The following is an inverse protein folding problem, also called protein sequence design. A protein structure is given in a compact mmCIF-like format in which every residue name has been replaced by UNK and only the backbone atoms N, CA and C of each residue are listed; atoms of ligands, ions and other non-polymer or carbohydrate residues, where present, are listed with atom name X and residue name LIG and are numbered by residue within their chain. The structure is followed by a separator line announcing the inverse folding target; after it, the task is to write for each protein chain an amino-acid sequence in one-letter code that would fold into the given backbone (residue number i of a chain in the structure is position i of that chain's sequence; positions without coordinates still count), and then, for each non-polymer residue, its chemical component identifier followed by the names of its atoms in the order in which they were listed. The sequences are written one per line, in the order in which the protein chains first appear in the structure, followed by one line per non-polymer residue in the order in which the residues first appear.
data_IF_390754088488
#
_entry.id   IF_390754088488
#
_cell.length_a   1.000
_cell.length_b   1.000
_cell.length_c   1.000
_cell.angle_alpha   90.00
_cell.angle_beta   90.00
_cell.angle_gamma   90.00
#
_symmetry.space_group_name_H-M   'P 1'
#
loop_
_entity.id
_entity.type
_entity.pdbx_description
1 polymer ?
#
# COMPACT_ATOMS: atom_id res chain seq x y z
N UNK A 1 16.68 -6.67 -31.47
CA UNK A 1 16.10 -7.48 -31.44
C UNK A 1 14.81 -7.35 -30.93
N UNK A 2 14.07 -6.98 -30.09
CA UNK A 2 13.10 -6.87 -29.00
C UNK A 2 12.56 -7.96 -28.56
N UNK A 3 12.53 -8.88 -27.58
CA UNK A 3 11.74 -9.97 -26.68
C UNK A 3 10.81 -9.07 -26.48
N UNK A 4 9.37 -9.66 -27.36
CA UNK A 4 8.11 -9.58 -27.00
C UNK A 4 7.70 -10.31 -25.24
N UNK A 5 7.59 -10.09 -23.96
CA UNK A 5 6.99 -10.60 -23.34
C UNK A 5 5.51 -10.63 -23.11
N UNK A 6 4.83 -12.08 -23.35
CA UNK A 6 3.55 -11.96 -23.57
C UNK A 6 3.39 -12.25 -21.95
N UNK A 7 2.39 -11.01 -21.54
CA UNK A 7 1.61 -10.44 -20.33
C UNK A 7 0.66 -12.01 -20.17
N UNK A 8 1.25 -12.65 -19.25
CA UNK A 8 0.03 -13.79 -18.09
C UNK A 8 -1.23 -12.91 -17.42
N UNK A 9 -2.11 -12.57 -18.23
CA UNK A 9 -3.37 -12.71 -17.23
C UNK A 9 -3.26 -13.14 -15.74
N UNK A 10 -3.02 -12.56 -14.86
CA UNK A 10 -3.57 -12.95 -13.11
C UNK A 10 -4.84 -12.95 -13.35
N UNK A 11 -5.44 -14.14 -12.51
CA UNK A 11 -6.71 -14.43 -12.43
C UNK A 11 -7.00 -14.24 -11.26
N UNK A 12 -7.43 -13.12 -11.12
CA UNK A 12 -8.64 -12.67 -9.58
C UNK A 12 -8.95 -13.91 -8.78
N UNK A 13 -8.57 -14.40 -7.49
CA UNK A 13 -9.46 -14.87 -7.08
C UNK A 13 -10.38 -14.02 -6.26
N UNK A 14 -11.53 -14.24 -6.56
CA UNK A 14 -12.77 -13.06 -5.82
C UNK A 14 -13.12 -13.03 -4.42
N UNK A 15 -12.43 -11.65 -3.78
CA UNK A 15 -13.01 -11.67 -2.56
C UNK A 15 -14.61 -11.20 -2.42
N UNK A 16 -15.31 -12.21 -1.89
CA UNK A 16 -16.96 -12.35 -1.60
C UNK A 16 -16.91 -12.03 -0.46
N UNK A 17 -16.80 -10.36 -0.06
CA UNK A 17 -17.85 -10.05 0.98
C UNK A 17 -17.52 -8.48 1.05
N UNK A 18 -18.23 -7.69 0.51
CA UNK A 18 -18.67 -7.01 0.64
C UNK A 18 -20.06 -5.88 0.31
N UNK A 19 -21.05 -6.14 0.26
CA UNK A 19 -22.52 -6.18 0.01
C UNK A 19 -23.20 -5.24 0.98
N UNK A 20 -22.87 -4.09 1.04
CA UNK A 20 -23.98 -2.58 1.84
C UNK A 20 -23.26 -1.14 0.62
N UNK A 21 -23.63 -1.19 -0.50
CA UNK A 21 -23.78 0.27 -1.23
C UNK A 21 -24.84 0.40 -1.63
N UNK A 22 -25.94 0.99 -1.09
CA UNK A 22 -26.85 1.64 -1.75
C UNK A 22 -26.41 2.53 -2.94
N UNK A 23 -27.05 2.31 -3.89
CA UNK A 23 -27.23 2.81 -5.09
C UNK A 23 -26.80 4.34 -5.41
N UNK A 24 -25.74 4.41 -5.58
CA UNK A 24 -25.21 6.06 -6.03
C UNK A 24 -25.68 6.67 -6.70
N UNK A 25 -26.77 7.67 -6.94
CA UNK A 25 -26.99 8.02 -7.98
C UNK A 25 -26.22 8.95 -8.59
N UNK A 26 -25.81 8.38 -10.14
CA UNK A 26 -25.18 9.59 -11.11
C UNK A 26 -23.80 8.73 -11.21
N UNK A 27 -24.24 7.72 -11.72
CA UNK A 27 -22.76 7.05 -12.04
C UNK A 27 -23.19 6.60 -13.69
N UNK A 28 -22.14 6.65 -14.70
CA UNK A 28 -22.59 6.02 -16.08
C UNK A 28 -22.40 4.68 -16.37
N UNK A 29 -23.63 4.30 -17.15
CA UNK A 29 -23.33 2.91 -17.60
C UNK A 29 -22.52 2.89 -18.70
N UNK A 30 -22.12 2.04 -18.15
CA UNK A 30 -20.45 0.93 -18.78
C UNK A 30 -21.21 0.12 -19.78
N UNK A 31 -21.06 0.63 -21.26
CA UNK A 31 -21.32 -0.28 -22.06
C UNK A 31 -20.55 -1.20 -22.65
N UNK A 32 -19.89 -2.73 -22.01
CA UNK A 32 -19.16 -3.46 -22.44
C UNK A 32 -18.24 -2.97 -24.34
N UNK A 33 -17.68 -3.50 -24.20
CA UNK A 33 -16.78 -3.49 -25.68
C UNK A 33 -16.99 -1.44 -26.61
N UNK A 34 -17.27 -0.75 -25.31
CA UNK A 34 -17.52 0.58 -26.13
C UNK A 34 -16.34 1.48 -25.12
N UNK A 35 -15.16 1.78 -25.90
CA UNK A 35 -14.20 2.43 -25.39
C UNK A 35 -14.63 3.91 -24.46
N UNK A 36 -14.32 3.84 -23.30
CA UNK A 36 -14.49 4.94 -22.01
C UNK A 36 -12.92 5.78 -21.65
N UNK A 37 -13.74 7.24 -22.15
CA UNK A 37 -12.58 8.25 -21.52
C UNK A 37 -12.39 8.57 -19.80
N UNK A 38 -11.19 8.46 -19.52
CA UNK A 38 -11.58 8.89 -18.30
C UNK A 38 -10.21 9.61 -18.06
N UNK A 39 -10.25 10.12 -16.09
CA UNK A 39 -9.01 11.17 -16.15
C UNK A 39 -8.59 10.21 -14.61
N UNK A 40 -7.79 10.26 -14.02
CA UNK A 40 -6.81 9.92 -12.89
C UNK A 40 -6.83 11.23 -11.96
N UNK A 41 -7.76 10.60 -10.92
CA UNK A 41 -7.79 12.59 -9.63
C UNK A 41 -7.32 11.40 -8.14
N UNK A 42 -6.31 12.47 -7.36
CA UNK A 42 -6.07 12.04 -6.50
C UNK A 42 -6.31 13.16 -5.72
N UNK A 43 -6.91 12.55 -4.18
CA UNK A 43 -7.40 13.82 -3.54
C UNK A 43 -6.24 14.02 -2.18
N UNK A 44 -5.09 13.08 -2.04
CA UNK A 44 -3.66 13.54 -1.43
C UNK A 44 -2.78 13.22 -2.08
N UNK A 45 -1.20 14.08 -1.84
CA UNK A 45 -0.26 13.50 -2.42
C UNK A 45 0.25 12.04 -2.69
N UNK A 46 0.25 11.54 -1.38
CA UNK A 46 0.43 9.77 -1.23
C UNK A 46 -0.72 9.17 -1.48
N UNK A 47 -1.85 9.79 -2.12
CA UNK A 47 -3.41 8.68 -2.04
C UNK A 47 -2.91 7.58 -2.74
N UNK A 48 -4.18 6.94 -3.63
CA UNK A 48 -4.94 6.17 -4.43
C UNK A 48 -5.63 7.20 -5.43
N UNK A 49 -5.05 6.62 -6.65
CA UNK A 49 -5.63 7.44 -7.41
C UNK A 49 -7.20 6.91 -8.01
N UNK A 50 -8.10 7.66 -8.39
CA UNK A 50 -9.49 7.40 -8.49
C UNK A 50 -9.72 7.56 -9.94
N UNK A 51 -10.07 6.85 -10.33
CA UNK A 51 -11.06 7.38 -11.97
C UNK A 51 -12.56 7.64 -12.39
N UNK A 52 -12.05 8.81 -12.77
CA UNK A 52 -14.08 9.28 -13.14
C UNK A 52 -13.55 9.65 -14.67
N UNK A 53 -14.53 10.10 -15.16
CA UNK A 53 -15.02 10.47 -16.52
C UNK A 53 -15.21 11.57 -16.78
N UNK A 54 -14.21 12.23 -17.67
CA UNK A 54 -13.81 13.90 -17.90
C UNK A 54 -15.00 14.67 -18.26
N UNK A 55 -16.13 13.78 -19.15
CA UNK A 55 -17.27 14.35 -19.66
C UNK A 55 -16.84 15.04 -21.50
N UNK A 56 -17.02 16.03 -21.72
CA UNK A 56 -16.41 16.72 -22.80
C UNK A 56 -14.80 17.27 -22.75
N UNK A 57 -14.55 17.41 -21.07
CA UNK A 57 -13.12 18.14 -21.16
C UNK A 57 -12.14 17.68 -21.17
N UNK A 58 -11.28 18.04 -21.73
CA UNK A 58 -9.72 17.87 -21.91
C UNK A 58 -8.91 18.76 -20.34
N UNK A 59 -8.60 17.60 -19.79
CA UNK A 59 -7.77 17.89 -18.36
C UNK A 59 -6.40 17.50 -18.83
N UNK A 60 -5.40 18.22 -17.96
CA UNK A 60 -3.95 17.76 -18.34
C UNK A 60 -4.01 17.61 -16.58
N UNK A 61 -2.28 17.08 -16.78
CA UNK A 61 -1.81 17.02 -14.98
C UNK A 61 -1.63 18.25 -14.45
N UNK A 62 -2.03 18.14 -13.11
CA UNK A 62 -1.96 19.38 -12.13
C UNK A 62 -3.62 19.75 -11.47
N UNK A 63 -4.26 19.74 -13.38
CA UNK A 63 -5.50 20.70 -13.27
C UNK A 63 -6.43 20.53 -11.79
N UNK A 64 -6.58 21.33 -10.97
CA UNK A 64 -7.66 20.81 -10.04
C UNK A 64 -9.13 20.58 -10.24
N UNK A 65 -9.77 19.91 -9.68
CA UNK A 65 -10.97 19.50 -9.79
C UNK A 65 -12.26 18.98 -9.18
N UNK A 66 -13.16 19.70 -9.32
CA UNK A 66 -14.38 19.21 -8.19
C UNK A 66 -15.10 17.86 -8.48
N UNK A 67 -15.32 17.12 -7.59
CA UNK A 67 -16.16 15.79 -8.42
C UNK A 67 -17.03 15.52 -6.88
N UNK A 68 -17.63 14.48 -6.89
CA UNK A 68 -18.97 13.70 -6.10
C UNK A 68 -18.23 12.62 -5.79
N UNK A 69 -17.82 12.03 -4.54
CA UNK A 69 -17.47 11.18 -3.86
C UNK A 69 -18.16 10.30 -3.02
N UNK A 70 -18.40 9.34 -2.74
CA UNK A 70 -18.67 8.54 -1.24
C UNK A 70 -19.40 9.26 -0.42
N UNK A 71 -18.11 10.20 -0.40
CA UNK A 71 -17.98 11.25 0.88
C UNK A 71 -18.49 12.54 1.00
N UNK A 72 -18.91 12.71 -0.37
CA UNK A 72 -19.44 14.47 -0.81
C UNK A 72 -18.71 14.90 -1.12
N UNK A 73 -18.87 16.07 -1.95
CA UNK A 73 -18.21 17.05 -2.23
C UNK A 73 -16.93 16.98 -2.08
N UNK A 74 -15.70 17.12 -2.91
CA UNK A 74 -13.96 17.06 -2.64
C UNK A 74 -13.60 17.49 -3.74
N UNK A 75 -12.31 18.14 -3.71
CA UNK A 75 -11.49 19.23 -4.58
C UNK A 75 -10.37 17.56 -4.61
N UNK A 76 -10.20 17.48 -5.92
CA UNK A 76 -8.93 16.52 -6.25
C UNK A 76 -7.99 17.21 -7.48
N UNK A 77 -6.64 16.55 -7.39
CA UNK A 77 -5.84 16.86 -8.57
C UNK A 77 -5.87 15.57 -9.82
N UNK A 78 -5.93 16.22 -10.98
CA UNK A 78 -5.70 15.47 -12.02
C UNK A 78 -4.01 14.77 -11.60
N UNK A 79 -3.80 13.88 -11.61
CA UNK A 79 -2.60 13.30 -12.14
C UNK A 79 -2.68 11.87 -13.34
N UNK A 80 -3.74 11.45 -13.91
CA UNK A 80 -3.28 11.06 -15.25
C UNK A 80 -4.40 11.84 -16.13
N UNK A 81 -3.96 12.29 -17.14
CA UNK A 81 -4.64 12.94 -18.11
C UNK A 81 -5.53 11.92 -18.75
N UNK A 82 -6.52 12.74 -19.57
CA UNK A 82 -7.66 12.01 -20.49
C UNK A 82 -7.18 10.72 -21.10
N UNK A 83 -7.15 9.68 -20.77
CA UNK A 83 -6.81 8.64 -21.46
C UNK A 83 -8.33 7.39 -21.86
N UNK A 84 -8.46 6.87 -22.55
CA UNK A 84 -9.19 5.79 -23.57
C UNK A 84 -8.61 4.84 -22.63
N UNK A 85 -9.77 3.95 -22.11
CA UNK A 85 -9.80 2.43 -21.79
C UNK A 85 -10.71 1.74 -21.73
N UNK A 86 -10.40 0.38 -21.82
CA UNK A 86 -11.66 -0.65 -21.83
C UNK A 86 -12.65 -0.66 -20.77
N UNK A 87 -13.67 -0.74 -20.68
CA UNK A 87 -14.54 -0.68 -19.78
C UNK A 87 -14.23 -2.02 -18.60
N UNK A 88 -13.83 -3.01 -19.10
CA UNK A 88 -13.63 -4.17 -18.19
C UNK A 88 -12.30 -3.75 -17.48
N UNK A 89 -11.46 -3.12 -17.64
CA UNK A 89 -10.29 -2.21 -16.58
C UNK A 89 -11.25 -1.54 -15.46
N UNK A 90 -12.59 -0.70 -15.81
CA UNK A 90 -13.10 0.21 -14.63
C UNK A 90 -13.94 -0.13 -13.76
N UNK A 91 -14.21 -0.22 -12.35
CA UNK A 91 -14.53 -0.61 -11.31
C UNK A 91 -16.06 0.37 -11.07
N UNK A 92 -17.43 0.09 -11.50
CA UNK A 92 -18.72 1.19 -11.54
C UNK A 92 -18.53 1.16 -10.15
N UNK A 93 -19.23 2.62 -10.04
CA UNK A 93 -19.56 3.05 -10.96
C UNK A 93 -19.15 4.20 -11.25
N UNK A 94 -18.79 4.35 -12.74
CA UNK A 94 -17.89 5.13 -12.82
C UNK A 94 -18.75 6.94 -13.03
N UNK A 95 -18.33 7.32 -11.80
CA UNK A 95 -18.83 8.67 -11.45
C UNK A 95 -18.19 10.20 -12.80
N UNK A 96 -18.49 11.44 -12.77
CA UNK A 96 -18.24 12.31 -13.49
C UNK A 96 -17.62 13.62 -12.60
N UNK A 97 -16.43 14.33 -13.18
CA UNK A 97 -16.00 15.56 -12.67
C UNK A 97 -17.17 16.49 -12.58
N UNK A 98 -17.44 16.89 -11.52
CA UNK A 98 -18.34 18.35 -12.05
C UNK A 98 -17.94 19.35 -12.49
N UNK A 99 -16.24 20.19 -12.31
CA UNK A 99 -15.89 20.86 -12.68
C UNK A 99 -14.78 21.43 -12.57
N UNK A 100 -13.98 22.21 -13.21
CA UNK A 100 -12.63 22.24 -12.69
C UNK A 100 -12.85 23.36 -11.40
N UNK A 101 -12.15 23.59 -10.73
CA UNK A 101 -11.87 24.07 -9.07
C UNK A 101 -11.50 25.99 -9.75
N UNK A 102 -12.76 26.55 -9.29
CA UNK A 102 -12.21 28.25 -9.75
C UNK A 102 -10.91 28.73 -8.47
N UNK A 103 -10.96 29.84 -8.10
CA UNK A 103 -10.25 30.39 -7.71
C UNK A 103 -10.78 30.48 -6.42
N UNK A 104 -11.94 30.91 -6.02
CA UNK A 104 -12.64 30.98 -4.91
C UNK A 104 -12.71 29.33 -4.19
N UNK A 105 -12.88 28.39 -5.19
CA UNK A 105 -12.62 26.98 -4.62
C UNK A 105 -10.97 26.82 -4.01
N UNK A 106 -9.99 27.29 -4.56
CA UNK A 106 -9.10 27.05 -3.99
C UNK A 106 -8.52 27.81 -2.78
N UNK A 107 -9.07 28.88 -2.80
CA UNK A 107 -9.00 30.09 -1.21
C UNK A 107 -9.73 29.03 -0.51
N UNK A 108 -11.09 28.32 -0.81
CA UNK A 108 -11.60 27.85 0.31
C UNK A 108 -10.92 26.36 1.09
N UNK A 109 -10.36 25.63 0.33
CA UNK A 109 -9.82 24.59 0.51
C UNK A 109 -8.16 25.41 1.20
N UNK A 110 -7.90 26.07 0.82
CA UNK A 110 -6.28 26.58 1.77
C UNK A 110 -7.19 26.72 3.44
N UNK A 111 -8.06 27.73 3.62
CA UNK A 111 -9.29 28.08 4.20
C UNK A 111 -9.32 27.00 5.39
N UNK A 112 -10.09 25.69 4.70
CA UNK A 112 -10.18 24.51 5.08
C UNK A 112 -8.97 23.94 5.50
N UNK A 113 -7.95 23.90 5.37
CA UNK A 113 -6.53 23.11 5.99
C UNK A 113 -6.06 24.10 6.95
N UNK A 114 -6.29 25.42 7.25
CA UNK A 114 -5.74 26.29 8.03
C UNK A 114 -7.03 26.31 9.83
N UNK A 115 -8.03 25.86 9.38
CA UNK A 115 -9.37 25.49 10.06
C UNK A 115 -9.13 24.24 10.71
N UNK A 116 -8.59 22.78 9.95
CA UNK A 116 -8.55 21.82 10.59
C UNK A 116 -7.07 21.78 10.93
N UNK A 117 -5.92 22.47 11.38
CA UNK A 117 -4.70 22.47 12.06
C UNK A 117 -5.91 23.30 13.39
N UNK A 118 -6.41 24.03 13.29
CA UNK A 118 -6.78 24.49 14.83
C UNK A 118 -7.88 23.60 15.27
N UNK A 119 -8.62 23.28 14.61
CA UNK A 119 -9.37 21.75 15.36
C UNK A 119 -8.49 20.62 15.57
N UNK A 120 -7.32 20.23 15.10
CA UNK A 120 -6.60 19.25 15.61
C UNK A 120 -6.17 19.44 16.91
N UNK A 121 -5.40 21.01 17.12
CA UNK A 121 -4.92 21.47 18.74
C UNK A 121 -6.69 21.49 19.69
N UNK A 122 -7.22 21.45 19.40
CA UNK A 122 -8.56 21.69 20.51
C UNK A 122 -9.20 20.43 20.78
N UNK A 123 -8.87 19.01 19.72
CA UNK A 123 -9.47 17.91 19.66
C UNK A 123 -8.37 17.34 20.63
N UNK A 124 -7.01 17.74 20.09
CA UNK A 124 -5.88 16.90 21.54
C UNK A 124 -6.54 17.39 22.63
N UNK A 125 -6.64 18.83 23.05
CA UNK A 125 -6.76 19.13 24.42
C UNK A 125 -7.88 18.22 24.94
N UNK A 126 -9.03 18.27 23.75
CA UNK A 126 -10.11 17.27 24.23
C UNK A 126 -9.96 16.21 24.64
N UNK A 127 -9.66 15.56 24.01
CA UNK A 127 -8.69 14.22 24.31
C UNK A 127 -8.40 13.80 25.52
N UNK A 128 -7.48 15.02 26.06
CA UNK A 128 -6.56 14.85 27.05
C UNK A 128 -7.44 15.10 28.25
N UNK A 129 -8.39 16.04 28.00
CA UNK A 129 -9.37 16.08 29.43
C UNK A 129 -10.50 15.12 29.69
N UNK A 130 -10.65 14.40 28.49
CA UNK A 130 -11.65 13.45 28.83
C UNK A 130 -11.21 12.18 29.36
N UNK A 131 -9.35 11.86 29.38
CA UNK A 131 -8.33 11.09 29.64
C UNK A 131 -8.71 9.85 28.56
N UNK A 132 -9.20 9.93 27.64
CA UNK A 132 -9.20 8.93 26.28
C UNK A 132 -7.91 8.63 25.66
N UNK A 133 -7.31 6.80 25.88
CA UNK A 133 -6.52 6.51 24.98
C UNK A 133 -6.55 6.08 23.94
N UNK A 134 -6.38 7.22 23.00
CA UNK A 134 -6.23 7.28 21.69
C UNK A 134 -5.58 8.16 20.72
N UNK A 135 -4.82 8.21 20.04
CA UNK A 135 -4.13 9.27 19.20
C UNK A 135 -4.53 9.56 18.01
N UNK A 136 -4.73 11.04 17.80
CA UNK A 136 -5.11 11.70 16.84
C UNK A 136 -4.08 11.42 16.13
N UNK A 137 -4.59 11.82 14.37
CA UNK A 137 -3.45 11.56 13.33
C UNK A 137 -4.11 13.07 12.34
N UNK A 138 -5.13 13.18 11.77
CA UNK A 138 -5.58 13.65 11.45
C UNK A 138 -6.65 14.15 11.24
N UNK A 139 -6.99 15.68 10.97
CA UNK A 139 -8.43 16.31 10.70
C UNK A 139 -8.66 16.72 9.68
N UNK A 140 -9.94 16.07 9.16
CA UNK A 140 -10.26 16.88 7.53
C UNK A 140 -11.88 16.98 7.53
N UNK A 141 -12.07 18.32 6.99
CA UNK A 141 -13.12 18.75 6.11
C UNK A 141 -13.44 18.66 5.41
N UNK A 142 -14.99 18.81 4.80
CA UNK A 142 -15.27 17.89 3.70
C UNK A 142 -14.97 19.74 2.82
N UNK A 143 -15.03 19.64 1.30
CA UNK A 143 -14.76 20.91 0.52
C UNK A 143 -16.35 21.83 1.01
N UNK A 144 -17.42 20.84 1.73
CA UNK A 144 -18.37 21.93 1.53
C UNK A 144 -18.45 22.06 3.08
N UNK A 145 -17.94 21.78 3.87
CA UNK A 145 -18.03 21.77 5.59
C UNK A 145 -18.74 21.58 6.20
N UNK A 146 -19.67 20.60 5.78
CA UNK A 146 -20.66 19.84 6.20
C UNK A 146 -20.51 19.00 7.55
N UNK A 147 -19.25 18.26 6.92
CA UNK A 147 -18.59 17.46 8.06
C UNK A 147 -17.29 17.71 8.24
N UNK A 148 -16.69 17.36 9.64
CA UNK A 148 -15.44 17.78 10.17
C UNK A 148 -15.32 15.98 10.50
N UNK A 149 -13.73 15.32 9.79
CA UNK A 149 -13.53 14.01 10.30
C UNK A 149 -12.42 14.13 10.96
N UNK A 150 -12.32 12.99 12.25
CA UNK A 150 -11.34 12.91 12.80
C UNK A 150 -11.06 11.19 12.80
N UNK A 151 -9.61 11.47 11.91
CA UNK A 151 -8.39 10.08 12.11
C UNK A 151 -7.39 9.90 13.27
N UNK A 152 -7.83 8.73 13.85
CA UNK A 152 -7.26 8.33 14.88
C UNK A 152 -7.33 6.98 14.97
N UNK A 153 -5.84 6.53 15.98
CA UNK A 153 -5.65 5.26 16.20
C UNK A 153 -5.71 5.10 17.80
N UNK A 154 -6.12 3.76 18.27
CA UNK A 154 -6.12 3.27 19.82
C UNK A 154 -5.92 1.62 19.70
N UNK A 155 -5.50 1.17 20.92
CA UNK A 155 -4.76 -0.25 20.89
C UNK A 155 -6.28 -0.92 21.49
N UNK A 156 -6.94 -0.13 22.31
CA UNK A 156 -8.04 -1.01 22.69
C UNK A 156 -9.55 0.03 22.19
N UNK A 157 -10.41 -0.53 22.97
CA UNK A 157 -11.96 -0.21 22.28
C UNK A 157 -12.25 0.98 23.44
N UNK A 158 -12.14 2.35 22.61
CA UNK A 158 -12.26 3.20 23.44
C UNK A 158 -13.76 3.92 23.28
N UNK A 159 -14.54 4.77 24.24
CA UNK A 159 -16.20 5.33 24.13
C UNK A 159 -16.15 6.62 24.09
N UNK A 160 -16.02 7.38 23.25
CA UNK A 160 -15.93 8.17 22.44
C UNK A 160 -17.22 9.54 22.08
N UNK A 161 -18.10 9.00 22.81
CA UNK A 161 -19.58 9.38 22.97
C UNK A 161 -19.60 11.14 23.08
N UNK A 162 -18.88 11.39 24.83
CA UNK A 162 -18.80 12.78 25.45
C UNK A 162 -18.16 13.05 24.65
N UNK A 163 -16.74 12.89 24.16
CA UNK A 163 -16.17 13.61 22.91
C UNK A 163 -16.51 14.38 21.46
N UNK A 164 -17.51 13.02 21.15
CA UNK A 164 -18.15 13.27 20.07
C UNK A 164 -18.95 15.04 20.30
N UNK A 165 -19.94 14.38 21.40
CA UNK A 165 -20.68 15.38 22.14
C UNK A 165 -20.01 17.32 22.19
N UNK A 166 -18.95 16.93 22.83
CA UNK A 166 -18.11 17.70 22.74
C UNK A 166 -17.84 19.45 22.06
N UNK A 167 -16.97 17.78 20.87
CA UNK A 167 -16.55 18.12 19.52
C UNK A 167 -17.49 18.97 18.92
N UNK A 168 -18.89 18.19 18.68
CA UNK A 168 -19.83 18.82 17.84
C UNK A 168 -20.55 20.34 18.50
N UNK A 169 -20.05 20.41 19.43
CA UNK A 169 -20.60 21.75 20.55
C UNK A 169 -19.78 23.10 20.38
N UNK A 170 -18.59 22.32 20.08
CA UNK A 170 -17.53 23.45 19.65
C UNK A 170 -17.42 23.62 18.27
N UNK A 171 -17.82 22.63 17.41
CA UNK A 171 -17.39 23.26 15.76
C UNK A 171 -18.81 23.50 14.85
N UNK A 172 -19.78 23.32 15.84
CA UNK A 172 -21.36 23.33 14.86
C UNK A 172 -21.56 22.65 14.00
N UNK A 173 -20.66 21.71 13.52
CA UNK A 173 -20.74 20.91 12.49
C UNK A 173 -21.04 19.27 12.64
N UNK A 174 -21.35 18.27 11.50
CA UNK A 174 -21.28 17.28 11.93
C UNK A 174 -20.02 16.55 11.96
N UNK A 175 -19.80 15.93 12.76
CA UNK A 175 -18.24 15.13 13.29
C UNK A 175 -18.36 13.53 13.41
N UNK A 176 -17.67 13.29 12.94
CA UNK A 176 -17.41 11.59 12.12
C UNK A 176 -15.98 11.23 12.73
N UNK A 177 -15.33 10.02 13.61
CA UNK A 177 -14.61 9.69 14.16
C UNK A 177 -14.34 8.63 13.64
N UNK A 178 -12.93 8.67 12.56
CA UNK A 178 -13.03 7.21 12.29
C UNK A 178 -11.20 6.78 12.78
N UNK A 179 -11.38 5.40 13.07
CA UNK A 179 -10.05 4.70 13.49
C UNK A 179 -9.68 4.22 12.28
N UNK A 180 -8.20 4.63 12.39
CA UNK A 180 -7.53 3.80 11.16
C UNK A 180 -6.71 3.17 11.61
N UNK A 181 -6.03 2.07 10.64
CA UNK A 181 -5.15 1.27 11.45
C UNK A 181 -3.36 1.77 11.19
N UNK A 182 -2.52 1.13 11.93
CA UNK A 182 -1.10 1.76 12.34
C UNK A 182 -0.33 2.25 11.17
N UNK A 183 -0.23 1.27 10.09
CA UNK A 183 -0.22 1.66 8.28
C UNK A 183 -0.46 2.85 8.08
N UNK A 184 -1.86 2.71 8.28
CA UNK A 184 -2.58 4.17 7.39
C UNK A 184 -2.46 5.28 8.51
N UNK A 185 -2.12 5.74 9.69
CA UNK A 185 -1.12 6.41 10.68
C UNK A 185 -0.15 6.61 9.56
N UNK A 186 0.84 5.67 9.50
CA UNK A 186 2.16 5.91 8.65
C UNK A 186 2.11 5.88 7.38
N UNK A 187 1.35 5.83 6.48
CA UNK A 187 0.90 6.02 5.40
C UNK A 187 0.54 7.80 5.03
N UNK A 188 -0.29 8.45 5.95
CA UNK A 188 -1.07 9.24 6.03
C UNK A 188 0.42 10.55 6.69
N UNK A 189 0.97 10.43 7.79
CA UNK A 189 2.13 10.97 8.61
C UNK A 189 3.72 10.98 7.04
N UNK A 190 3.59 10.13 6.86
CA UNK A 190 4.39 9.86 5.70
C UNK A 190 6.26 9.47 6.70
N UNK A 191 7.43 9.51 5.84
CA UNK A 191 8.17 9.88 5.79
C UNK A 191 9.68 9.20 5.48
N UNK A 192 10.58 8.77 5.62
CA UNK A 192 11.66 7.89 5.37
C UNK A 192 11.71 6.41 5.70
N UNK A 193 11.79 5.35 4.93
CA UNK A 193 12.41 4.19 5.92
C UNK A 193 13.38 4.18 6.06
N UNK A 194 13.86 2.88 6.62
CA UNK A 194 15.32 2.48 7.26
C UNK A 194 16.01 2.37 5.53
N UNK A 195 15.70 1.82 4.85
CA UNK A 195 16.55 2.26 3.46
C UNK A 195 16.67 3.62 2.59
N UNK A 196 16.52 4.53 3.50
CA UNK A 196 16.56 5.22 2.68
C UNK A 196 15.26 6.47 2.00
N UNK A 197 14.62 5.54 1.54
CA UNK A 197 13.24 6.09 0.54
C UNK A 197 12.11 6.60 1.32
N UNK A 198 11.12 7.35 1.14
CA UNK A 198 9.81 7.43 1.24
C UNK A 198 9.63 6.23 1.03
N UNK A 199 8.22 5.94 2.59
CA UNK A 199 7.22 4.83 3.12
C UNK A 199 6.49 4.02 1.72
N UNK A 200 7.16 3.06 1.50
CA UNK A 200 6.14 2.41 -0.01
C UNK A 200 4.65 2.74 0.37
N UNK A 201 4.13 2.52 1.96
CA UNK A 201 2.68 2.78 1.37
C UNK A 201 1.98 4.39 1.41
N UNK A 202 3.51 5.18 1.56
CA UNK A 202 2.80 6.90 1.35
C UNK A 202 3.62 6.89 -0.33
N UNK A 203 3.95 5.54 -0.78
CA UNK A 203 4.55 6.18 -2.34
C UNK A 203 3.96 5.39 -3.24
N UNK A 204 3.98 4.42 -3.37
CA UNK A 204 3.94 3.38 -5.00
C UNK A 204 2.48 2.38 -4.12
N UNK A 205 2.75 1.72 -2.87
CA UNK A 205 1.70 0.83 -2.64
C UNK A 205 0.77 1.17 -2.09
N UNK A 206 -0.38 1.17 -2.90
CA UNK A 206 -1.33 1.92 -2.26
C UNK A 206 -2.21 0.86 -1.89
N UNK A 207 -2.03 -0.75 -1.82
CA UNK A 207 -3.01 -1.48 -1.86
C UNK A 207 -2.27 -2.75 -1.09
N UNK A 208 -2.33 -3.27 -0.12
CA UNK A 208 -1.74 -4.09 0.98
C UNK A 208 -2.32 -5.43 1.01
N UNK A 209 -1.35 -6.36 0.44
CA UNK A 209 -0.78 -7.85 0.67
C UNK A 209 -0.91 -8.03 1.83
N UNK A 210 -1.35 -9.43 2.30
CA UNK A 210 -0.95 -9.54 3.72
C UNK A 210 0.54 -10.64 3.37
N UNK A 211 1.73 -10.25 4.59
CA UNK A 211 3.12 -10.07 4.83
C UNK A 211 3.16 -11.14 5.61
N UNK A 212 3.81 -12.33 4.61
CA UNK A 212 4.23 -13.95 6.13
C UNK A 212 6.00 -13.78 6.34
N UNK A 213 5.93 -14.25 7.53
CA UNK A 213 7.68 -14.06 8.03
C UNK A 213 8.49 -15.42 7.09
N UNK A 214 7.42 -16.28 6.33
CA UNK A 214 8.06 -17.54 5.39
C UNK A 214 8.98 -16.06 3.77
N UNK A 215 8.35 -15.32 3.76
CA UNK A 215 8.73 -14.00 3.04
C UNK A 215 9.95 -13.33 3.07
N UNK A 216 10.10 -13.02 4.29
CA UNK A 216 11.43 -12.65 4.97
C UNK A 216 12.27 -13.50 4.81
N UNK A 217 11.97 -14.89 5.52
CA UNK A 217 12.73 -16.26 4.94
C UNK A 217 13.44 -16.41 3.48
N UNK A 218 12.09 -16.49 2.67
CA UNK A 218 12.66 -16.30 1.33
C UNK A 218 13.83 -15.51 0.73
N UNK A 219 14.11 -14.75 1.42
CA UNK A 219 14.58 -13.03 1.11
C UNK A 219 15.93 -13.10 1.99
N UNK A 220 16.12 -13.80 3.00
CA UNK A 220 17.06 -13.87 3.70
C UNK A 220 17.75 -12.67 4.83
N UNK A 221 16.32 -12.49 5.15
CA UNK A 221 16.48 -11.62 6.07
C UNK A 221 16.44 -12.10 6.95
N UNK A 222 17.44 -11.86 8.18
CA UNK A 222 16.96 -11.99 9.68
C UNK A 222 15.84 -11.29 10.43
N UNK A 223 15.42 -12.62 11.18
CA UNK A 223 13.94 -12.43 11.70
C UNK A 223 13.83 -11.86 13.29
N UNK A 224 15.28 -11.10 13.28
CA UNK A 224 14.96 -10.11 14.08
C UNK A 224 13.64 -8.73 14.10
N UNK A 225 13.29 -8.51 14.77
CA UNK A 225 11.91 -7.93 14.44
C UNK A 225 11.99 -6.19 13.92
N UNK A 226 13.42 -5.61 15.06
CA UNK A 226 13.73 -4.53 14.02
C UNK A 226 14.27 -4.75 12.93
N UNK A 227 14.41 -5.69 12.57
CA UNK A 227 15.18 -5.78 10.93
C UNK A 227 14.31 -6.20 9.89
N UNK A 228 13.19 -6.83 10.14
CA UNK A 228 11.73 -7.04 9.34
C UNK A 228 10.62 -5.94 9.78
N UNK A 229 10.48 -5.38 10.45
CA UNK A 229 9.35 -4.61 10.79
C UNK A 229 9.44 -2.91 10.22
N UNK A 230 8.15 -2.48 9.64
CA UNK A 230 8.38 -1.41 9.32
C UNK A 230 8.23 -0.32 10.17
N UNK A 231 8.11 0.61 9.75
CA UNK A 231 7.78 1.86 10.55
C UNK A 231 6.61 1.89 11.45
N UNK A 232 5.71 1.46 10.49
CA UNK A 232 4.30 1.04 11.69
C UNK A 232 4.25 -0.27 12.06
N UNK A 233 5.62 -0.57 12.78
CA UNK A 233 5.94 -1.65 14.07
C UNK A 233 5.45 -3.03 13.02
N UNK A 234 4.77 -3.31 12.09
CA UNK A 234 4.36 -4.24 11.57
C UNK A 234 5.65 -4.91 10.43
N UNK A 235 5.32 -6.19 9.75
CA UNK A 235 6.28 -6.56 8.55
C UNK A 235 6.14 -5.52 7.49
N UNK A 236 7.43 -5.46 7.08
CA UNK A 236 7.91 -4.53 5.79
C UNK A 236 6.98 -4.68 4.28
N UNK A 237 6.25 -3.85 3.82
CA UNK A 237 5.32 -4.27 2.49
C UNK A 237 6.28 -4.41 1.14
N UNK A 238 7.87 -4.09 1.65
CA UNK A 238 8.77 -4.79 0.29
C UNK A 238 8.77 -6.15 0.18
N UNK A 239 8.78 -6.86 1.53
CA UNK A 239 9.01 -8.07 1.32
C UNK A 239 7.63 -8.69 0.20
N UNK A 240 6.46 -8.24 0.68
CA UNK A 240 5.79 -8.47 -0.14
C UNK A 240 5.44 -8.34 -2.19
N UNK A 241 5.70 -7.06 -2.01
CA UNK A 241 6.18 -6.60 -3.26
C UNK A 241 7.39 -7.15 -4.27
N UNK A 242 8.57 -7.28 -3.23
CA UNK A 242 9.61 -8.22 -4.54
C UNK A 242 9.78 -9.68 -3.77
N UNK A 243 8.48 -10.37 -3.21
CA UNK A 243 8.63 -11.78 -3.03
C UNK A 243 8.49 -12.62 -4.56
N UNK A 244 8.01 -12.37 -5.64
CA UNK A 244 6.92 -12.91 -6.82
C UNK A 244 8.99 -13.06 -7.43
N UNK A 245 9.78 -11.93 -7.21
CA UNK A 245 11.17 -11.21 -8.20
C UNK A 245 11.87 -12.90 -7.09
N UNK A 246 11.69 -12.98 -5.81
CA UNK A 246 12.60 -14.00 -5.27
C UNK A 246 11.90 -15.43 -5.20
N UNK A 247 10.73 -15.53 -5.41
CA UNK A 247 10.39 -16.88 -5.74
C UNK A 247 10.40 -17.35 -7.22
N UNK A 248 11.03 -16.40 -8.31
CA UNK A 248 11.12 -16.89 -9.71
C UNK A 248 12.66 -17.27 -9.18
N UNK A 249 13.63 -16.43 -8.96
CA UNK A 249 14.82 -16.34 -8.90
C UNK A 249 14.91 -17.63 -8.01
N UNK A 250 14.31 -18.14 -6.96
CA UNK A 250 14.46 -19.52 -6.20
C UNK A 250 14.47 -20.71 -6.83
N UNK A 251 13.79 -20.63 -7.51
CA UNK A 251 13.48 -21.75 -8.75
C UNK A 251 14.56 -22.37 -9.76
N UNK A 252 15.84 -21.34 -9.93
CA UNK A 252 16.66 -21.70 -10.15
C UNK A 252 17.97 -21.45 -9.58
N UNK A 253 18.04 -21.46 -8.36
CA UNK A 253 19.09 -21.14 -7.37
C UNK A 253 19.19 -22.42 -6.70
N UNK A 254 20.15 -22.74 -6.21
CA UNK A 254 19.94 -24.52 -5.22
C UNK A 254 19.79 -24.18 -3.81
N UNK A 255 19.01 -24.61 -3.08
CA UNK A 255 18.80 -24.14 -1.94
C UNK A 255 20.20 -24.79 -1.03
N UNK A 256 20.42 -23.77 -0.01
CA UNK A 256 21.23 -24.20 1.52
C UNK A 256 21.46 -26.21 1.45
N UNK A 257 22.45 -26.37 2.00
CA UNK A 257 22.80 -28.29 1.89
C UNK A 257 22.72 -28.80 0.86
N UNK A 258 22.57 -27.92 -0.44
CA UNK A 258 22.82 -28.63 -1.85
C UNK A 258 24.19 -29.19 -1.86
N UNK A 259 24.56 -30.39 -2.51
CA UNK A 259 26.15 -30.87 -3.08
C UNK A 259 26.24 -30.25 -4.52
N UNK A 260 26.54 -29.68 -4.93
CA UNK A 260 27.21 -29.06 -5.82
C UNK A 260 28.45 -29.23 -6.70
N UNK A 261 28.62 -29.76 -8.15
CA UNK A 261 30.22 -29.94 -8.83
C UNK A 261 30.50 -28.21 -9.12
N UNK A 262 31.47 -27.76 -8.44
CA UNK A 262 31.99 -26.32 -9.01
C UNK A 262 33.61 -26.75 -9.78
N UNK A 263 33.86 -25.89 -11.01
CA UNK A 263 35.35 -25.68 -10.95
C UNK A 263 36.10 -26.14 -10.07
N UNK A 264 36.35 -26.04 -9.29
CA UNK A 264 37.55 -26.08 -8.02
C UNK A 264 37.05 -27.84 -7.39
N UNK A 265 36.03 -28.22 -7.31
CA UNK A 265 35.78 -29.47 -6.88
C UNK A 265 34.33 -29.68 -6.51
N UNK A 266 34.45 -30.54 -5.86
CA UNK A 266 32.35 -31.08 -5.33
C UNK A 266 32.65 -29.95 -3.93
N UNK A 267 31.86 -30.06 -3.44
CA UNK A 267 31.47 -29.03 -2.24
C UNK A 267 29.64 -28.95 -1.81
N UNK A 268 29.23 -28.76 -0.46
CA UNK A 268 27.97 -28.17 -0.11
C UNK A 268 27.95 -26.76 -0.25
N UNK A 269 26.51 -26.23 -0.70
CA UNK A 269 26.48 -24.86 -0.78
C UNK A 269 25.74 -24.40 0.86
N UNK A 270 26.31 -23.40 1.28
CA UNK A 270 26.09 -22.94 2.51
C UNK A 270 25.55 -21.66 2.63
N UNK A 271 25.33 -20.63 1.50
CA UNK A 271 24.82 -19.58 1.76
C UNK A 271 24.00 -19.40 -0.08
N UNK A 272 23.11 -18.65 -0.07
CA UNK A 272 22.77 -18.12 -1.44
C UNK A 272 22.31 -16.65 -1.66
N UNK A 273 22.32 -16.11 -2.63
CA UNK A 273 21.97 -14.58 -3.42
C UNK A 273 21.10 -15.00 -4.41
N UNK A 274 20.12 -15.55 -4.12
CA UNK A 274 19.01 -15.75 -5.47
C UNK A 274 19.32 -14.46 -6.55
N UNK A 275 18.95 -12.85 -6.10
CA UNK A 275 18.77 -12.43 -6.92
C UNK A 275 20.14 -11.74 -7.85
N UNK A 276 21.22 -12.41 -7.51
CA UNK A 276 22.29 -12.37 -8.12
C UNK A 276 22.93 -13.23 -8.86
N UNK A 277 22.44 -14.48 -8.91
CA UNK A 277 21.99 -15.79 -9.03
C UNK A 277 23.56 -16.21 -8.48
N UNK A 278 24.35 -16.63 -7.18
CA UNK A 278 25.35 -16.53 -6.93
C UNK A 278 25.00 -17.81 -5.46
N UNK A 279 25.80 -18.68 -5.70
CA UNK A 279 25.67 -19.17 -4.44
C UNK A 279 27.09 -19.76 -3.21
N UNK A 280 27.32 -19.77 -2.72
CA UNK A 280 28.45 -19.78 -1.88
C UNK A 280 28.58 -21.36 -1.09
N UNK A 281 29.86 -22.09 -1.56
CA UNK A 281 30.36 -23.16 -1.75
C UNK A 281 31.32 -23.65 -0.47
N UNK A 282 31.00 -24.60 0.35
CA UNK A 282 32.53 -25.02 1.01
C UNK A 282 33.06 -26.08 0.20
N UNK A 283 33.88 -26.11 -0.26
CA UNK A 283 34.76 -27.31 -1.19
C UNK A 283 34.77 -28.06 -0.20
N UNK A 284 35.00 -29.95 -0.65
CA UNK A 284 35.68 -31.13 0.22
C UNK A 284 36.89 -30.75 -0.15
N UNK A 285 37.61 -31.57 0.81
CA UNK A 285 38.90 -31.44 0.77
C UNK A 285 39.82 -29.96 1.39
N UNK A 286 39.04 -28.81 1.17
CA UNK A 286 39.92 -27.70 1.61
C UNK A 286 39.72 -27.82 3.12
N UNK A 287 40.23 -26.40 4.03
CA UNK A 287 40.40 -26.25 5.21
C UNK A 287 38.83 -25.74 5.53
N UNK A 288 38.34 -26.06 6.28
CA UNK A 288 36.81 -26.02 6.93
C UNK A 288 36.03 -24.50 6.91
N UNK A 289 37.25 -23.91 6.41
CA UNK A 289 36.70 -22.48 6.55
C UNK A 289 37.21 -21.55 5.31
N UNK A 290 37.26 -22.80 3.95
CA UNK A 290 37.18 -22.15 2.53
C UNK A 290 35.89 -22.26 1.87
N UNK A 291 35.42 -20.82 2.24
CA UNK A 291 34.22 -20.96 1.15
C UNK A 291 33.99 -19.92 -0.02
N UNK A 292 33.91 -19.97 -0.91
CA UNK A 292 33.82 -19.53 -2.60
C UNK A 292 32.44 -19.11 -3.29
N UNK A 293 32.39 -18.24 -3.45
CA UNK A 293 31.16 -17.84 -4.72
C UNK A 293 31.51 -18.35 -5.63
N UNK A 294 30.31 -18.95 -6.60
CA UNK A 294 30.12 -19.64 -7.50
C UNK A 294 28.70 -18.74 -8.22
N UNK A 295 28.89 -18.70 -9.38
CA UNK A 295 27.19 -18.12 -10.51
C UNK A 295 26.64 -19.64 -10.46
N UNK A 296 25.18 -19.50 -10.26
CA UNK A 296 24.43 -20.85 -10.41
C UNK A 296 25.00 -21.78 -12.01
N UNK A 297 24.79 -20.65 -12.77
CA UNK A 297 25.18 -21.14 -14.31
C UNK A 297 26.46 -22.10 -14.56
N UNK A 298 27.78 -21.87 -13.45
CA UNK A 298 28.91 -22.22 -13.42
C UNK A 298 28.81 -24.05 -12.46
N UNK A 299 28.12 -23.63 -11.99
CA UNK A 299 27.93 -25.32 -10.93
C UNK A 299 26.50 -26.57 -11.79
N UNK A 300 27.53 -27.60 -11.58
CA UNK A 300 26.13 -28.93 -11.22
C UNK A 300 25.40 -29.35 -10.37
N UNK A 301 24.36 -29.24 -10.23
CA UNK A 301 23.39 -29.64 -8.76
C UNK A 301 24.02 -31.22 -9.03
N UNK A 302 24.26 -31.79 -8.17
CA UNK A 302 24.27 -33.79 -7.91
C UNK A 302 23.41 -33.99 -6.80
N UNK A 303 22.83 -33.16 -5.92
CA UNK A 303 21.96 -33.58 -5.08
C UNK A 303 21.37 -32.29 -4.16
N UNK A 304 20.06 -32.06 -4.51
CA UNK A 304 19.26 -31.00 -3.83
C UNK A 304 19.75 -31.25 -2.72
N UNK A 305 19.83 -29.86 -1.36
CA UNK A 305 19.07 -29.96 0.00
C UNK A 305 17.80 -30.18 -0.20
N UNK A 306 17.55 -30.47 1.14
CA UNK A 306 15.92 -30.86 2.04
C UNK A 306 15.60 -28.70 2.15
N UNK A 307 14.85 -27.92 1.45
CA UNK A 307 13.92 -26.77 1.31
C UNK A 307 13.35 -27.32 3.06
N UNK A 308 13.52 -26.50 4.18
CA UNK A 308 12.82 -26.41 5.06
C UNK A 308 11.58 -26.00 4.74
N UNK A 309 10.77 -26.81 4.28
CA UNK A 309 9.16 -26.80 4.15
C UNK A 309 8.60 -25.57 5.25
N UNK A 310 8.65 -24.53 5.55
CA UNK A 310 7.90 -24.24 6.85
C UNK A 310 6.51 -24.49 6.51
N UNK A 311 6.68 -25.01 7.74
CA UNK A 311 5.15 -25.34 8.11
C UNK A 311 3.89 -24.09 8.03
N UNK A 312 3.69 -24.44 7.04
CA UNK A 312 2.33 -22.91 7.48
C UNK A 312 1.51 -23.40 8.65
N UNK A 313 2.14 -23.00 9.93
CA UNK A 313 1.56 -22.78 11.39
C UNK A 313 0.37 -21.14 11.17
N UNK A 314 -0.92 -21.62 10.70
CA UNK A 314 -1.82 -20.82 10.61
C UNK A 314 -2.00 -20.45 11.88
N UNK A 315 -1.20 -19.23 12.75
CA UNK A 315 -1.65 -18.92 14.05
C UNK A 315 -2.29 -18.29 13.79
N UNK A 316 -3.83 -18.27 13.63
CA UNK A 316 -4.64 -17.13 13.50
C UNK A 316 -4.92 -16.36 14.73
N UNK A 317 -4.60 -15.20 14.95
CA UNK A 317 -4.49 -14.56 15.42
C UNK A 317 -5.81 -13.43 15.29
N UNK A 318 -7.19 -14.26 15.51
CA UNK A 318 -8.37 -13.25 16.02
C UNK A 318 -8.28 -12.56 16.89
N UNK A 319 -8.25 -11.43 16.87
CA UNK A 319 -8.59 -10.27 17.00
C UNK A 319 -8.73 -8.80 16.37
#
# INVERSE_FOLDING_TARGET
MPHRGKGKKMTDKKNKDNKNTAPVEGGIELTPGVPVEIVGINFREAGKIYYFSPGEKQLSVGTRVIVDTARGVEIGTVKVANKTVDPSEIIPPLKRIIREATKDDLERDERNSELELEAALICKKKIAAHGLEMSLVEVEYTFDNSKLIFYFTCESRVDFRELVKDLASTFHTRIELRQIGIRDEAKMMGGLAVCGRKYCCAGFLSDFVQVSIKMAKEQNFSLNSAKVSGACGRLMCCLRYEHEVYEEALKHTPPVGSRVATPDGTGIVTEIKPLAEEVKVRIDGTDKDTVRPYKCKDIKVLRRGKQDKAEDTEEGEEE
#
